data_IF_456544085894
#
_entry.id   IF_456544085894
#
_cell.length_a   1.000
_cell.length_b   1.000
_cell.length_c   1.000
_cell.angle_alpha   90.00
_cell.angle_beta   90.00
_cell.angle_gamma   90.00
#
_symmetry.space_group_name_H-M   'P 1'
#
loop_
_entity.id
_entity.type
_entity.pdbx_description
1 polymer ?
#
# COMPACT_ATOMS: atom_id res chain seq x y z
N UNK A 1 -2.02 -34.09 13.14
CA UNK A 1 -1.48 -32.72 13.21
C UNK A 1 -1.97 -31.81 12.04
N UNK A 2 -2.82 -31.01 12.70
CA UNK A 2 -4.04 -29.78 11.56
C UNK A 2 -3.26 -29.00 10.83
N UNK A 3 -3.24 -29.21 10.19
CA UNK A 3 -2.78 -28.21 8.81
C UNK A 3 -2.75 -26.47 9.58
N UNK A 4 -1.62 -25.87 9.45
CA UNK A 4 -2.30 -23.88 9.73
C UNK A 4 -3.49 -23.96 8.56
N UNK A 5 -4.37 -23.49 9.63
CA UNK A 5 -5.56 -23.06 8.80
C UNK A 5 -5.22 -21.74 7.74
N UNK A 6 -5.47 -21.58 6.51
CA UNK A 6 -5.02 -20.37 5.16
C UNK A 6 -5.52 -19.60 5.86
N UNK A 7 -5.01 -18.08 5.98
CA UNK A 7 -6.01 -17.05 5.96
C UNK A 7 -6.60 -16.60 4.88
N UNK A 8 -7.92 -16.31 5.36
CA UNK A 8 -8.83 -15.46 4.76
C UNK A 8 -8.63 -14.43 4.43
N UNK A 9 -9.77 -13.66 3.56
CA UNK A 9 -10.04 -12.20 4.00
C UNK A 9 -10.37 -11.79 5.20
N UNK A 10 -11.32 -12.28 5.20
CA UNK A 10 -11.78 -11.73 7.33
C UNK A 10 -10.58 -11.96 8.22
N UNK A 11 -9.81 -13.03 8.03
CA UNK A 11 -8.89 -13.38 9.30
C UNK A 11 -8.45 -12.24 9.59
N UNK A 12 -7.63 -11.29 8.05
CA UNK A 12 -6.77 -10.01 8.09
C UNK A 12 -7.46 -9.14 8.52
N UNK A 13 -9.04 -8.87 8.16
CA UNK A 13 -10.24 -7.82 8.82
C UNK A 13 -10.21 -7.76 10.47
N UNK A 14 -10.37 -8.62 10.96
CA UNK A 14 -10.37 -9.14 11.99
C UNK A 14 -8.77 -8.76 12.81
N UNK A 15 -7.89 -9.20 11.95
CA UNK A 15 -6.42 -8.80 12.46
C UNK A 15 -6.38 -7.33 12.45
N UNK A 16 -6.95 -6.72 11.47
CA UNK A 16 -6.58 -5.11 11.03
C UNK A 16 -7.59 -3.80 11.87
N UNK A 17 -9.07 -5.04 13.00
CA UNK A 17 -9.60 -4.15 13.67
C UNK A 17 -10.71 -3.37 13.07
N UNK A 18 -10.99 -4.08 12.03
CA UNK A 18 -11.81 -3.88 10.83
C UNK A 18 -13.38 -4.55 10.74
N UNK A 19 -13.32 -5.86 11.78
CA UNK A 19 -14.36 -6.77 11.61
C UNK A 19 -14.08 -7.21 12.97
N UNK A 20 -14.99 -7.76 13.57
CA UNK A 20 -15.29 -8.85 14.79
C UNK A 20 -14.50 -9.76 14.59
N UNK A 21 -14.05 -10.64 16.03
CA UNK A 21 -14.10 -12.40 15.65
C UNK A 21 -15.18 -12.82 16.12
N UNK A 22 -15.25 -14.02 15.09
CA UNK A 22 -16.14 -15.14 15.22
C UNK A 22 -15.62 -16.54 15.83
N UNK A 23 -15.73 -16.99 16.77
CA UNK A 23 -16.46 -16.63 18.24
C UNK A 23 -15.78 -15.35 18.93
N UNK A 24 -16.26 -15.03 19.67
CA UNK A 24 -16.17 -13.86 20.88
C UNK A 24 -14.57 -13.81 21.55
N UNK A 25 -13.75 -13.20 21.24
CA UNK A 25 -12.52 -13.31 22.04
C UNK A 25 -11.27 -13.26 21.58
N UNK A 26 -11.73 -13.50 19.64
CA UNK A 26 -9.93 -13.32 19.09
C UNK A 26 -10.00 -11.69 18.20
N UNK A 27 -10.62 -10.68 19.15
CA UNK A 27 -10.15 -9.27 19.01
C UNK A 27 -8.92 -8.80 19.61
N UNK A 28 -8.00 -7.95 18.80
CA UNK A 28 -7.34 -7.45 19.62
C UNK A 28 -7.18 -6.41 20.33
N UNK A 29 -7.39 -6.03 21.06
CA UNK A 29 -7.63 -4.95 22.07
C UNK A 29 -7.25 -3.79 21.41
N UNK A 30 -7.87 -2.34 21.56
CA UNK A 30 -7.31 -1.02 20.88
C UNK A 30 -5.66 -0.68 21.83
N UNK A 31 -4.83 -0.49 21.36
CA UNK A 31 -3.47 -0.15 21.79
C UNK A 31 -2.44 -1.01 21.48
N UNK A 32 -3.18 -2.38 21.48
CA UNK A 32 -2.36 -3.35 20.76
C UNK A 32 -1.88 -3.89 19.32
N UNK A 33 -1.49 -1.93 18.86
CA UNK A 33 -1.41 -1.84 17.98
C UNK A 33 0.15 -2.64 17.06
N UNK A 34 1.07 -2.87 17.33
CA UNK A 34 2.44 -3.54 17.26
C UNK A 34 2.06 -4.89 17.55
N UNK A 35 1.04 -5.78 18.63
CA UNK A 35 0.39 -6.88 18.25
C UNK A 35 -0.07 -7.46 16.95
N UNK A 36 -1.06 -6.33 17.01
CA UNK A 36 -2.07 -6.17 15.33
C UNK A 36 -0.79 -6.54 13.87
N UNK A 37 0.24 -5.66 13.83
CA UNK A 37 1.45 -5.49 12.94
C UNK A 37 2.07 -6.94 12.50
N UNK A 38 2.43 -7.80 13.84
CA UNK A 38 2.60 -9.11 14.01
C UNK A 38 1.46 -9.83 13.40
N UNK A 39 0.70 -9.57 13.90
CA UNK A 39 -0.46 -11.04 13.01
C UNK A 39 -0.79 -10.62 11.86
N UNK A 40 -0.71 -9.36 11.47
CA UNK A 40 -1.28 -8.82 9.90
C UNK A 40 0.29 -9.59 8.85
N UNK A 41 1.35 -9.06 9.42
CA UNK A 41 3.13 -9.63 8.79
C UNK A 41 2.70 -11.44 8.89
N UNK A 42 2.40 -12.14 10.32
CA UNK A 42 2.77 -13.54 9.65
C UNK A 42 1.01 -13.92 9.06
N UNK A 43 -0.15 -13.60 8.84
CA UNK A 43 -1.00 -13.73 7.66
C UNK A 43 -0.23 -13.45 6.48
N UNK A 44 0.47 -12.41 6.26
CA UNK A 44 1.16 -11.71 4.52
C UNK A 44 1.81 -13.15 4.24
N UNK A 45 2.61 -13.36 5.31
CA UNK A 45 3.76 -14.49 5.24
C UNK A 45 3.05 -16.10 4.57
N UNK A 46 1.91 -16.01 5.59
CA UNK A 46 1.38 -17.69 4.93
C UNK A 46 0.69 -17.66 3.82
N UNK A 47 -0.12 -16.64 3.29
CA UNK A 47 -0.67 -16.09 2.52
C UNK A 47 -0.07 -16.35 0.55
N UNK A 48 1.54 -15.73 1.45
CA UNK A 48 2.22 -15.84 0.02
C UNK A 48 3.04 -17.19 -0.24
N UNK A 49 2.57 -17.84 0.43
CA UNK A 49 2.82 -19.86 0.67
C UNK A 49 2.15 -20.24 -0.12
N UNK A 50 0.72 -19.92 -0.47
CA UNK A 50 -0.40 -20.82 -1.31
C UNK A 50 0.15 -20.16 -2.51
N UNK A 51 -0.77 -20.86 -3.61
CA UNK A 51 -1.20 -20.58 -5.05
C UNK A 51 -1.73 -19.77 -5.18
N UNK A 52 -1.28 -19.32 -6.77
CA UNK A 52 -1.59 -17.55 -6.74
C UNK A 52 -3.34 -17.33 -6.68
N UNK A 53 -3.82 -18.86 -7.70
CA UNK A 53 -5.32 -18.42 -7.35
C UNK A 53 -5.87 -17.59 -6.05
N UNK A 54 -5.46 -18.51 -5.11
CA UNK A 54 -6.13 -18.44 -3.60
C UNK A 54 -5.52 -16.67 -2.84
N UNK A 55 -4.24 -16.84 -3.35
CA UNK A 55 -4.28 -15.24 -3.20
C UNK A 55 -4.83 -14.30 -3.70
N UNK A 56 -5.35 -14.13 -4.99
CA UNK A 56 -6.16 -13.46 -5.48
C UNK A 56 -7.75 -13.55 -5.11
N UNK A 57 -7.70 -14.53 -4.64
CA UNK A 57 -9.06 -14.63 -4.09
C UNK A 57 -9.08 -13.57 -2.81
N UNK A 58 -8.54 -14.39 -2.12
CA UNK A 58 -8.39 -13.62 -0.78
C UNK A 58 -7.81 -12.15 -0.52
N UNK A 59 -7.21 -11.95 -1.29
CA UNK A 59 -6.99 -9.90 -1.61
C UNK A 59 -7.74 -9.55 -2.42
N UNK A 60 -8.50 -10.07 -3.75
CA UNK A 60 -10.04 -9.52 -4.18
C UNK A 60 -11.14 -9.41 -3.27
N UNK A 61 -11.31 -10.41 -2.19
CA UNK A 61 -12.58 -10.35 -1.53
C UNK A 61 -12.31 -9.13 -0.15
N UNK A 62 -11.14 -9.15 0.48
CA UNK A 62 -10.63 -8.36 0.82
C UNK A 62 -11.08 -6.48 0.59
N UNK A 63 -10.37 -6.61 -0.49
CA UNK A 63 -10.37 -5.32 -1.62
C UNK A 63 -12.19 -5.01 -1.72
N UNK A 64 -12.70 -6.04 -1.64
CA UNK A 64 -14.05 -5.81 -2.15
C UNK A 64 -14.99 -5.36 -0.61
N UNK A 65 -14.82 -6.11 0.44
CA UNK A 65 -15.35 -5.60 1.43
C UNK A 65 -14.71 -4.04 2.35
N UNK A 66 -13.58 -4.35 2.85
CA UNK A 66 -12.41 -3.22 3.96
C UNK A 66 -11.71 -2.59 3.23
N UNK A 67 -11.33 -2.17 1.83
CA UNK A 67 -10.69 -1.42 1.45
C UNK A 67 -11.13 0.21 1.94
N UNK A 68 -11.97 0.52 1.45
CA UNK A 68 -12.66 1.96 2.25
C UNK A 68 -12.34 1.84 3.66
N UNK A 69 -12.60 0.71 4.73
CA UNK A 69 -12.07 1.07 6.45
C UNK A 69 -11.06 1.13 6.44
N UNK A 70 -9.95 -0.17 5.28
CA UNK A 70 -8.88 -0.01 5.36
C UNK A 70 -7.44 1.62 5.48
N UNK A 71 -8.16 2.29 3.89
CA UNK A 71 -7.97 3.35 3.75
C UNK A 71 -8.38 4.40 5.16
N UNK A 72 -9.46 4.51 5.57
CA UNK A 72 -10.22 4.96 6.60
C UNK A 72 -9.02 5.37 8.15
N UNK A 73 -8.68 3.76 8.60
CA UNK A 73 -7.97 3.44 9.72
C UNK A 73 -6.58 4.11 9.49
N UNK A 74 -5.73 4.13 8.11
CA UNK A 74 -4.18 4.51 7.92
C UNK A 74 -4.57 6.19 7.66
N UNK A 75 -5.51 6.80 7.33
CA UNK A 75 -5.94 8.13 7.50
C UNK A 75 -6.10 8.91 8.52
N UNK A 76 -6.77 8.29 9.55
CA UNK A 76 -7.80 8.72 10.73
C UNK A 76 -7.54 8.22 12.28
N UNK A 77 -7.12 7.17 11.98
CA UNK A 77 -6.22 6.63 13.40
C UNK A 77 -4.47 6.84 12.91
N UNK A 78 -4.15 7.36 13.59
CA UNK A 78 -2.53 7.61 14.25
C UNK A 78 -2.12 6.86 16.04
N UNK A 79 -2.12 5.65 15.07
CA UNK A 79 -2.08 4.54 16.47
C UNK A 79 -1.09 5.21 17.20
N UNK A 80 -0.60 5.48 18.75
CA UNK A 80 0.31 5.43 19.49
C UNK A 80 0.72 4.13 20.32
N UNK A 81 2.03 3.53 20.06
CA UNK A 81 2.68 1.97 20.15
C UNK A 81 2.62 2.44 21.71
N UNK A 82 1.54 1.99 22.39
CA UNK A 82 2.09 0.96 23.74
C UNK A 82 1.22 0.13 23.82
N UNK A 83 2.61 -0.95 23.84
CA UNK A 83 1.93 -2.08 24.85
C UNK A 83 3.60 -1.94 25.52
N UNK A 84 2.79 -1.61 27.03
CA UNK A 84 3.66 -1.36 27.76
C UNK A 84 4.58 -2.63 28.30
N UNK A 85 4.62 -3.34 27.98
CA UNK A 85 5.43 -4.75 28.31
C UNK A 85 6.87 -4.98 27.47
N UNK A 86 7.90 -3.79 28.15
CA UNK A 86 8.81 -3.58 27.99
C UNK A 86 10.14 -4.97 27.21
N UNK A 87 9.67 -6.01 27.58
CA UNK A 87 10.59 -7.41 27.96
C UNK A 87 11.10 -8.14 26.52
N UNK A 88 10.47 -7.96 25.14
CA UNK A 88 11.19 -8.93 24.38
C UNK A 88 10.92 -8.49 23.02
N UNK A 89 12.03 -8.67 22.39
CA UNK A 89 12.54 -8.54 20.76
C UNK A 89 12.85 -6.98 20.31
N UNK A 90 13.98 -7.30 19.03
CA UNK A 90 14.56 -6.24 18.32
C UNK A 90 13.68 -5.31 16.82
N UNK A 91 12.38 -5.06 16.99
CA UNK A 91 11.24 -4.23 16.28
C UNK A 91 11.24 -3.07 17.19
N UNK A 92 12.04 -2.83 18.78
CA UNK A 92 12.05 -1.71 19.23
C UNK A 92 12.69 -0.29 18.64
N UNK A 93 12.61 -0.48 17.73
CA UNK A 93 12.89 0.62 16.81
C UNK A 93 12.10 1.87 15.93
N UNK A 94 10.94 1.10 16.08
CA UNK A 94 9.60 2.11 15.46
C UNK A 94 9.31 2.72 16.63
N UNK A 95 10.40 3.14 17.73
CA UNK A 95 9.87 3.59 18.80
C UNK A 95 9.13 5.32 18.90
N UNK A 96 9.18 6.02 18.06
CA UNK A 96 8.41 6.67 17.76
C UNK A 96 7.11 7.18 16.87
N UNK A 97 6.27 7.68 17.38
CA UNK A 97 4.83 7.34 17.05
C UNK A 97 4.87 7.90 16.17
N UNK A 98 5.69 8.58 15.25
CA UNK A 98 5.72 9.05 13.43
C UNK A 98 6.74 8.16 13.05
N UNK A 99 7.10 6.88 13.15
CA UNK A 99 7.43 5.68 12.94
C UNK A 99 6.49 5.16 12.25
N UNK A 100 5.56 4.75 13.08
CA UNK A 100 4.53 3.74 13.38
C UNK A 100 3.40 4.48 12.76
N UNK A 101 2.88 5.52 12.90
CA UNK A 101 2.21 6.22 11.87
C UNK A 101 2.58 6.04 10.31
N UNK A 102 3.94 6.33 10.05
CA UNK A 102 4.15 6.02 8.76
C UNK A 102 4.86 4.70 8.52
N UNK A 103 4.38 3.43 8.86
CA UNK A 103 4.77 2.19 8.80
C UNK A 103 4.01 0.83 9.65
N UNK A 104 2.70 1.08 9.75
CA UNK A 104 1.20 0.43 10.42
C UNK A 104 0.71 -0.53 9.55
N UNK A 105 0.14 -1.51 10.34
CA UNK A 105 -0.55 -2.79 9.65
C UNK A 105 -1.39 -2.25 8.87
N UNK A 106 -2.03 -1.01 8.23
CA UNK A 106 -2.89 -0.96 7.46
C UNK A 106 -1.60 -0.40 6.43
N UNK A 107 -1.05 0.18 6.06
CA UNK A 107 -0.25 0.82 5.71
C UNK A 107 0.10 -0.56 4.73
N UNK A 108 0.68 -1.46 5.47
CA UNK A 108 1.53 -3.32 4.92
C UNK A 108 0.37 -3.83 4.10
N UNK A 109 -1.71 -3.38 4.42
CA UNK A 109 -2.35 -3.98 3.86
C UNK A 109 -2.27 -3.20 2.52
N UNK A 110 -2.10 -2.14 2.50
CA UNK A 110 -2.50 -1.45 1.65
C UNK A 110 -1.57 -1.70 0.28
N UNK A 111 -0.24 -1.75 0.68
CA UNK A 111 0.92 -2.26 -0.24
C UNK A 111 0.49 -3.89 -0.51
N UNK A 112 0.51 -4.89 0.26
CA UNK A 112 0.02 -5.81 -0.66
C UNK A 112 -0.90 -5.76 -1.31
N UNK A 113 -1.72 -4.60 -1.57
CA UNK A 113 -3.23 -5.00 -2.19
C UNK A 113 -3.22 -3.83 -3.70
N UNK A 114 -1.92 -3.15 -3.09
CA UNK A 114 -1.25 -1.68 -4.23
C UNK A 114 -1.68 -2.19 -5.93
N UNK A 115 -1.58 -3.18 -6.21
CA UNK A 115 -1.71 -3.39 -7.75
C UNK A 115 -3.42 -4.65 -8.02
N UNK A 116 -3.93 -4.84 -6.91
CA UNK A 116 -5.18 -4.76 -7.44
C UNK A 116 -6.34 -3.77 -8.28
N UNK A 117 -6.87 -4.31 -8.80
CA UNK A 117 -7.59 -3.42 -9.61
C UNK A 117 -8.88 -2.41 -8.96
N UNK A 118 -9.34 -3.25 -7.27
CA UNK A 118 -10.17 -2.31 -6.70
C UNK A 118 -9.34 -0.57 -5.97
N UNK A 119 -8.16 -0.79 -5.76
CA UNK A 119 -7.64 0.19 -5.17
C UNK A 119 -7.46 1.30 -5.95
N UNK A 120 -7.04 0.81 -7.43
CA UNK A 120 -6.97 1.86 -8.55
C UNK A 120 -8.57 2.47 -8.75
N UNK A 121 -9.82 1.46 -8.54
CA UNK A 121 -11.31 1.93 -8.88
C UNK A 121 -11.39 2.62 -7.96
N UNK A 122 -11.09 2.60 -6.36
CA UNK A 122 -11.62 3.23 -5.01
C UNK A 122 -10.68 4.48 -5.37
N UNK A 123 -10.03 5.17 -5.92
CA UNK A 123 -8.72 6.25 -5.59
C UNK A 123 -9.18 6.81 -7.08
N UNK A 124 -10.60 6.49 -8.17
CA UNK A 124 -10.81 7.07 -8.91
C UNK A 124 -12.37 7.17 -8.81
N UNK A 125 -12.71 6.93 -7.47
CA UNK A 125 -14.87 6.80 -7.46
C UNK A 125 -14.37 8.06 -7.03
N UNK A 126 -15.80 8.57 -7.57
CA UNK A 126 -16.28 9.64 -6.96
C UNK A 126 -17.23 9.83 -5.87
N UNK A 127 -17.86 8.51 -5.51
CA UNK A 127 -18.64 7.64 -4.02
C UNK A 127 -18.10 8.05 -3.14
N UNK A 128 -19.20 8.63 -2.34
CA UNK A 128 -18.69 9.04 -0.90
C UNK A 128 -17.68 8.18 -0.04
N UNK A 129 -17.92 6.93 -0.07
CA UNK A 129 -16.94 6.08 0.55
C UNK A 129 -15.63 6.05 -0.09
N UNK A 130 -15.58 6.44 -1.05
CA UNK A 130 -14.04 7.04 -1.85
C UNK A 130 -13.83 8.40 -1.76
N UNK A 131 -14.17 8.99 -0.79
CA UNK A 131 -13.74 10.86 -1.12
C UNK A 131 -12.61 10.54 -0.45
N UNK A 132 -12.08 10.22 0.33
CA UNK A 132 -10.86 9.64 1.33
C UNK A 132 -9.75 9.71 0.41
N UNK A 133 -9.97 9.03 -0.39
CA UNK A 133 -8.91 7.93 -1.21
C UNK A 133 -8.15 9.32 -1.90
N UNK A 134 -8.22 10.65 -2.49
CA UNK A 134 -7.84 11.97 -2.67
C UNK A 134 -6.79 12.23 -1.36
N UNK A 135 -6.97 11.99 -0.28
CA UNK A 135 -5.97 12.62 0.68
C UNK A 135 -4.87 11.89 1.08
N UNK A 136 -4.97 10.51 0.71
CA UNK A 136 -3.95 9.63 0.84
C UNK A 136 -2.29 9.79 0.23
N UNK A 137 -2.70 10.41 -0.98
CA UNK A 137 -1.66 10.61 -1.53
C UNK A 137 -0.58 11.58 -0.33
N UNK A 138 -1.34 13.14 -0.27
CA UNK A 138 -0.94 14.04 1.00
C UNK A 138 -0.52 13.19 2.20
N UNK A 139 -1.41 12.49 2.46
CA UNK A 139 -1.15 11.72 4.10
C UNK A 139 -0.01 11.38 4.08
N UNK A 140 0.28 10.13 3.18
CA UNK A 140 1.19 9.31 2.68
C UNK A 140 2.79 10.02 2.71
N UNK A 141 2.76 11.19 1.84
CA UNK A 141 3.56 11.91 1.60
C UNK A 141 4.12 12.59 2.84
N UNK A 142 3.37 13.25 3.62
CA UNK A 142 3.51 13.97 4.94
C UNK A 142 4.44 13.17 5.87
N UNK A 143 4.25 11.82 6.28
CA UNK A 143 4.87 10.73 7.11
C UNK A 143 5.57 10.68 6.07
N UNK A 144 5.80 9.83 4.81
CA UNK A 144 7.23 9.84 4.74
C UNK A 144 8.38 10.93 4.71
N UNK A 145 8.28 12.78 4.45
CA UNK A 145 8.48 13.65 4.63
C UNK A 145 8.92 13.96 6.39
N UNK A 146 8.07 13.28 7.40
CA UNK A 146 8.61 13.33 8.72
C UNK A 146 9.55 12.43 9.13
N UNK A 147 9.65 11.15 8.47
CA UNK A 147 10.63 10.19 9.19
C UNK A 147 11.92 9.62 8.03
N UNK A 148 11.65 10.51 7.15
CA UNK A 148 12.51 10.31 5.90
C UNK A 148 14.36 10.17 6.46
N UNK A 149 14.37 11.67 7.08
CA UNK A 149 15.74 12.12 7.68
C UNK A 149 16.09 10.93 8.61
N UNK A 150 15.65 10.42 9.23
CA UNK A 150 15.58 9.65 10.92
C UNK A 150 15.85 8.59 9.97
N UNK A 151 15.16 7.95 8.97
CA UNK A 151 14.96 6.88 8.57
C UNK A 151 15.98 6.09 7.64
N UNK A 152 16.96 7.41 7.18
CA UNK A 152 18.42 7.13 6.23
C UNK A 152 19.54 7.14 6.97
N UNK A 153 19.21 8.01 8.51
CA UNK A 153 20.01 8.05 9.38
C UNK A 153 20.48 6.54 9.95
N UNK A 154 19.30 6.00 10.09
CA UNK A 154 19.11 4.41 10.87
C UNK A 154 19.37 3.37 9.84
N UNK A 155 19.59 3.94 8.76
CA UNK A 155 20.16 2.94 7.51
C UNK A 155 21.36 2.76 7.20
N UNK A 156 22.09 4.01 7.32
CA UNK A 156 23.11 4.25 7.36
C UNK A 156 24.43 3.85 9.19
N UNK A 157 23.85 4.03 10.24
CA UNK A 157 24.18 4.09 11.56
C UNK A 157 23.80 2.38 11.85
N UNK A 158 22.97 1.82 10.66
CA UNK A 158 22.67 0.93 11.39
C UNK A 158 23.59 -0.76 12.19
N UNK A 159 23.46 -0.90 13.36
CA UNK A 159 24.39 -1.88 14.37
C UNK A 159 24.34 -3.48 13.53
N UNK A 160 23.26 -3.70 13.07
CA UNK A 160 22.95 -5.41 12.34
C UNK A 160 22.55 -5.32 10.91
N UNK A 161 23.07 -5.63 9.92
CA UNK A 161 22.18 -5.47 8.56
C UNK A 161 20.99 -5.91 8.63
N UNK A 162 20.31 -6.89 9.57
CA UNK A 162 18.81 -6.93 9.88
C UNK A 162 18.21 -5.56 10.24
N UNK A 163 18.46 -4.80 10.79
CA UNK A 163 18.13 -3.50 11.18
C UNK A 163 18.19 -2.38 10.11
N UNK A 164 19.19 -2.69 9.11
CA UNK A 164 19.40 -2.09 8.18
C UNK A 164 18.30 -1.90 6.83
N UNK A 165 18.27 -3.82 6.94
CA UNK A 165 17.29 -4.03 5.60
C UNK A 165 15.69 -3.52 6.20
N UNK A 166 15.41 -4.20 7.31
CA UNK A 166 13.96 -3.69 8.30
C UNK A 166 14.02 -2.27 7.55
N UNK A 167 14.30 -1.16 8.32
CA UNK A 167 14.82 0.50 7.49
C UNK A 167 14.81 0.41 6.03
N UNK A 168 15.38 0.06 5.41
CA UNK A 168 15.10 -0.19 3.71
C UNK A 168 14.01 -0.35 3.20
N UNK A 169 13.26 -2.04 4.13
CA UNK A 169 12.20 -2.32 2.95
C UNK A 169 11.14 -1.47 3.15
N UNK A 170 10.93 -0.86 4.76
CA UNK A 170 10.02 0.33 5.78
C UNK A 170 9.68 1.42 4.74
N UNK A 171 11.15 1.97 4.28
CA UNK A 171 11.33 3.23 3.80
C UNK A 171 10.98 3.03 1.89
N UNK A 172 10.92 1.66 1.40
CA UNK A 172 10.72 1.22 -0.10
C UNK A 172 9.23 1.12 -0.36
N UNK A 173 8.47 0.17 1.18
CA UNK A 173 6.94 0.22 1.04
C UNK A 173 5.96 1.16 0.91
N UNK A 174 6.72 2.38 2.15
CA UNK A 174 6.37 3.86 1.61
C UNK A 174 5.97 4.56 0.76
N UNK A 175 7.36 4.26 0.51
CA UNK A 175 7.35 5.43 -1.01
C UNK A 175 6.99 4.84 -2.31
N UNK A 176 6.86 3.64 -2.14
CA UNK A 176 5.80 2.58 -3.32
C UNK A 176 4.48 2.91 -3.33
N UNK A 177 4.11 2.54 -2.28
CA UNK A 177 2.11 2.88 -1.96
C UNK A 177 2.30 3.91 -2.74
N UNK A 178 3.12 5.32 -2.00
CA UNK A 178 3.06 6.59 -2.79
C UNK A 178 3.56 7.18 -3.83
N UNK A 179 4.06 6.27 -4.46
CA UNK A 179 4.16 6.43 -5.73
C UNK A 179 3.53 5.90 -6.91
N UNK A 180 2.66 4.54 -6.23
CA UNK A 180 1.41 4.06 -6.85
C UNK A 180 0.31 4.58 -6.60
N UNK A 181 -0.24 5.69 -5.90
CA UNK A 181 -1.31 6.32 -5.58
C UNK A 181 -0.93 7.31 -6.69
N UNK A 182 0.22 8.14 -6.76
CA UNK A 182 0.17 9.08 -7.25
C UNK A 182 -0.26 9.06 -8.73
N UNK A 183 0.67 7.57 -8.99
CA UNK A 183 0.49 7.20 -10.17
C UNK A 183 -1.25 7.26 -10.89
N UNK A 184 -1.89 7.33 -10.12
CA UNK A 184 -3.71 7.39 -10.36
C UNK A 184 -3.97 8.45 -10.70
N UNK A 185 -2.92 9.41 -10.03
CA UNK A 185 -3.55 10.96 -10.22
C UNK A 185 -2.63 11.73 -11.02
N UNK A 186 -2.12 10.77 -12.13
CA UNK A 186 -1.06 11.98 -12.91
C UNK A 186 -2.10 12.57 -13.85
N UNK A 187 -2.81 12.39 -14.67
CA UNK A 187 -4.00 13.19 -15.31
C UNK A 187 -3.95 14.93 -14.44
N UNK A 188 -4.01 14.66 -13.33
CA UNK A 188 -4.33 16.21 -12.78
C UNK A 188 -3.60 17.16 -12.97
N UNK A 189 -3.91 18.07 -13.75
CA UNK A 189 -3.21 19.43 -14.64
C UNK A 189 -1.96 19.88 -13.29
N UNK A 190 -3.17 19.90 -12.35
CA UNK A 190 -2.00 20.67 -11.20
C UNK A 190 -1.74 19.37 -9.81
N UNK A 191 -0.28 18.98 -9.83
CA UNK A 191 0.10 18.17 -9.10
C UNK A 191 -0.34 18.79 -7.64
N UNK A 192 -0.24 19.98 -7.73
CA UNK A 192 -0.33 20.84 -5.64
C UNK A 192 -1.58 20.33 -5.54
N UNK A 193 -2.49 19.90 -6.32
CA UNK A 193 -3.61 19.18 -5.30
C UNK A 193 -3.61 17.89 -4.87
N UNK A 194 -2.76 17.46 -5.35
CA UNK A 194 -2.41 15.78 -5.00
C UNK A 194 -1.39 15.75 -3.78
N UNK A 195 -0.17 16.42 -3.65
CA UNK A 195 0.76 16.70 -2.84
C UNK A 195 1.35 18.46 -2.55
N UNK A 196 0.63 18.76 -1.64
CA UNK A 196 0.99 19.97 -1.79
C UNK A 196 2.59 20.72 -2.18
N UNK A 197 2.99 21.78 -2.52
CA UNK A 197 4.12 22.20 -2.60
C UNK A 197 5.04 22.04 -1.43
N UNK A 198 4.87 22.51 -0.42
CA UNK A 198 5.54 22.39 0.71
C UNK A 198 5.85 20.94 1.16
N UNK A 199 5.03 20.08 1.02
CA UNK A 199 4.87 18.42 1.34
C UNK A 199 6.38 17.98 -0.07
N UNK A 200 5.85 18.43 -1.40
CA UNK A 200 6.80 18.19 -2.00
C UNK A 200 8.15 18.45 -1.95
N UNK A 201 8.75 20.02 -1.19
CA UNK A 201 9.73 20.56 -0.97
C UNK A 201 10.22 19.39 0.11
N UNK A 202 9.53 18.82 1.08
CA UNK A 202 10.31 18.73 2.21
C UNK A 202 10.33 17.02 1.97
N UNK A 203 9.73 16.07 0.60
CA UNK A 203 9.75 15.59 0.31
C UNK A 203 10.92 15.09 -0.65
N UNK A 204 10.89 16.05 -1.62
CA UNK A 204 12.27 15.69 -2.62
C UNK A 204 13.21 15.13 -2.21
N UNK A 205 13.88 15.65 -1.25
CA UNK A 205 15.27 15.66 -0.76
C UNK A 205 16.03 13.94 -0.37
N UNK A 206 14.60 13.57 0.07
CA UNK A 206 14.80 11.78 0.62
C UNK A 206 15.04 11.03 -0.47
N UNK A 207 14.00 10.87 -1.50
CA UNK A 207 14.07 10.13 -2.29
C UNK A 207 15.18 10.55 -3.57
N UNK A 208 15.42 11.80 -3.57
CA UNK A 208 16.75 12.02 -4.26
C UNK A 208 17.93 11.37 -3.83
N UNK A 209 18.34 11.53 -2.36
CA UNK A 209 19.44 10.73 -1.65
C UNK A 209 19.30 9.52 -1.72
N UNK A 210 17.87 8.34 -2.03
CA UNK A 210 17.65 7.04 -1.67
C UNK A 210 17.94 6.44 -3.31
N UNK A 211 17.44 7.15 -4.25
CA UNK A 211 17.22 6.95 -5.71
C UNK A 211 18.82 6.69 -5.86
N UNK A 212 19.94 7.81 -5.56
CA UNK A 212 21.03 7.40 -6.08
C UNK A 212 21.80 6.41 -5.29
N UNK A 213 21.70 6.26 -3.71
CA UNK A 213 22.17 5.38 -3.22
C UNK A 213 22.31 3.98 -3.57
N UNK A 214 20.94 3.60 -3.19
CA UNK A 214 20.21 2.67 -3.73
C UNK A 214 20.06 2.05 -5.17
N UNK A 215 20.37 2.63 -5.99
CA UNK A 215 20.54 2.65 -7.20
C UNK A 215 20.81 0.75 -7.58
N UNK A 216 20.08 0.28 -8.72
CA UNK A 216 19.59 -0.76 -8.65
C UNK A 216 19.15 -1.67 -7.47
N UNK A 217 18.41 -1.12 -6.85
CA UNK A 217 17.88 -1.58 -5.51
C UNK A 217 16.28 -1.30 -5.31
N UNK A 218 15.32 -2.03 -4.92
CA UNK A 218 14.09 -1.70 -4.88
C UNK A 218 13.50 -0.27 -4.05
N UNK A 219 14.36 -0.05 -2.88
CA UNK A 219 14.24 1.06 -2.31
C UNK A 219 14.12 2.98 -3.33
N UNK A 220 15.97 2.20 -4.10
CA UNK A 220 16.21 3.37 -4.91
C UNK A 220 15.29 3.29 -6.52
N UNK A 221 14.56 2.23 -7.08
CA UNK A 221 13.90 2.40 -7.92
C UNK A 221 12.54 3.06 -7.49
N UNK A 222 11.75 3.12 -6.52
CA UNK A 222 10.96 3.36 -5.87
C UNK A 222 10.79 4.74 -6.13
N UNK A 223 12.26 5.19 -5.05
CA UNK A 223 12.75 6.78 -5.18
C UNK A 223 12.35 7.65 -6.14
N UNK A 224 13.32 6.92 -7.04
CA UNK A 224 13.44 7.54 -8.48
C UNK A 224 12.11 8.37 -9.41
N UNK A 225 11.11 6.68 -9.04
CA UNK A 225 9.95 7.01 -9.90
C UNK A 225 9.24 8.20 -9.07
N UNK A 226 9.27 8.18 -7.61
CA UNK A 226 8.89 9.62 -7.05
C UNK A 226 9.81 11.08 -7.24
N UNK A 227 10.93 11.30 -7.59
CA UNK A 227 11.18 11.92 -7.93
C UNK A 227 11.02 12.49 -9.33
N UNK A 228 10.89 11.84 -10.47
CA UNK A 228 10.18 11.60 -11.54
C UNK A 228 8.58 12.22 -11.62
N UNK A 229 7.79 11.71 -10.55
CA UNK A 229 6.49 12.21 -10.73
C UNK A 229 6.40 13.60 -9.91
N UNK A 230 7.49 13.92 -9.10
CA UNK A 230 7.10 15.58 -8.38
C UNK A 230 7.76 16.22 -9.92
N UNK A 231 8.74 15.92 -10.26
CA UNK A 231 9.04 16.60 -11.32
C UNK A 231 8.83 17.17 -13.37
N UNK A 232 7.46 16.20 -12.97
CA UNK A 232 6.94 16.44 -14.19
C UNK A 232 7.49 15.24 -15.12
N UNK A 233 8.63 14.74 -14.65
CA UNK A 233 8.96 13.85 -15.59
C UNK A 233 7.97 12.19 -15.50
N UNK A 234 8.68 11.42 -17.24
CA UNK A 234 7.97 9.95 -17.18
C UNK A 234 6.59 9.80 -17.18
N UNK A 235 5.92 11.07 -17.77
CA UNK A 235 4.48 10.61 -18.56
C UNK A 235 4.13 9.26 -19.03
N UNK A 236 4.95 9.44 -19.63
CA UNK A 236 4.51 7.86 -21.00
C UNK A 236 5.11 6.72 -19.95
N UNK A 237 5.53 6.40 -18.80
CA UNK A 237 6.00 5.49 -17.83
C UNK A 237 4.82 5.37 -16.97
N UNK A 238 4.87 6.38 -16.51
CA UNK A 238 3.46 6.18 -15.59
C UNK A 238 2.24 6.49 -15.72
N UNK A 239 1.80 6.53 -17.38
CA UNK A 239 0.82 6.04 -18.14
C UNK A 239 1.09 4.83 -18.65
N UNK A 240 1.92 4.01 -18.64
CA UNK A 240 1.70 2.54 -18.41
C UNK A 240 1.72 1.73 -17.49
N UNK A 241 2.15 2.42 -16.30
CA UNK A 241 1.76 1.69 -15.39
C UNK A 241 0.81 1.77 -14.63
N UNK A 242 0.15 2.86 -15.07
CA UNK A 242 -1.48 3.05 -14.97
C UNK A 242 -2.13 2.01 -15.93
N UNK A 243 -1.50 1.69 -17.06
CA UNK A 243 -2.30 1.04 -17.95
C UNK A 243 -2.54 -0.53 -17.36
N UNK A 244 -0.99 -0.71 -17.11
CA UNK A 244 -1.20 -2.21 -16.51
C UNK A 244 -1.58 -2.44 -14.82
N UNK A 245 -2.05 -1.68 -13.97
CA UNK A 245 -2.61 -1.61 -12.93
C UNK A 245 -4.17 -1.48 -12.90
N UNK A 246 -4.65 -1.26 -14.30
CA UNK A 246 -5.92 -1.54 -14.66
C UNK A 246 -6.21 -2.51 -15.13
N UNK A 247 -4.80 -3.38 -15.62
CA UNK A 247 -4.72 -4.12 -16.42
C UNK A 247 -5.85 -3.85 -18.17
N UNK A 248 -5.68 -3.67 -18.80
CA UNK A 248 -6.59 -2.85 -19.52
C UNK A 248 -5.25 -3.28 -21.39
N UNK A 249 -4.39 -3.93 -21.03
CA UNK A 249 -3.62 -4.39 -22.11
C UNK A 249 -4.14 -5.37 -22.65
N UNK A 250 -4.79 -6.34 -21.79
CA UNK A 250 -5.08 -7.67 -22.19
C UNK A 250 -6.53 -7.29 -21.60
N UNK A 251 -7.20 -8.52 -22.50
CA UNK A 251 -8.59 -8.94 -22.26
C UNK A 251 -8.65 -9.66 -20.98
N UNK A 252 -9.75 -8.86 -19.88
CA UNK A 252 -10.07 -9.22 -18.48
C UNK A 252 -10.79 -10.79 -18.44
N UNK A 253 -11.11 -11.38 -19.48
CA UNK A 253 -11.30 -12.75 -19.61
C UNK A 253 -10.39 -13.55 -19.20
N UNK A 254 -10.29 -14.50 -18.83
CA UNK A 254 -8.59 -15.34 -18.16
C UNK A 254 -8.49 -16.43 -19.20
N UNK A 255 -9.29 -16.49 -20.63
CA UNK A 255 -9.15 -17.58 -21.82
C UNK A 255 -8.79 -16.93 -22.71
N UNK A 256 -8.70 -15.16 -22.71
CA UNK A 256 -8.54 -14.12 -23.80
C UNK A 256 -7.47 -13.70 -23.67
N UNK A 257 -6.65 -13.98 -25.07
CA UNK A 257 -5.65 -13.09 -24.59
C UNK A 257 -5.58 -12.14 -26.07
N UNK A 258 -6.43 -12.00 -26.55
CA UNK A 258 -6.92 -10.36 -26.91
C UNK A 258 -6.05 -9.27 -26.45
N UNK A 259 -5.16 -8.74 -27.07
CA UNK A 259 -4.38 -7.38 -26.33
C UNK A 259 -5.10 -6.14 -27.43
N UNK A 260 -5.42 -5.74 -28.40
CA UNK A 260 -6.09 -5.09 -29.45
C UNK A 260 -7.91 -4.73 -29.07
N UNK A 261 -7.88 -3.64 -29.45
CA UNK A 261 -9.25 -3.06 -29.49
C UNK A 261 -10.33 -3.79 -28.72
N UNK A 262 -9.72 -3.52 -27.08
CA UNK A 262 -10.31 -3.69 -26.01
C UNK A 262 -11.36 -2.55 -25.41
N UNK A 263 -12.35 -3.07 -25.38
CA UNK A 263 -13.60 -2.25 -24.70
C UNK A 263 -13.56 -2.27 -23.19
N UNK A 264 -13.34 -1.36 -22.30
CA UNK A 264 -13.53 -0.94 -20.81
C UNK A 264 -15.36 -1.62 -20.61
N UNK A 265 -15.67 -2.33 -19.60
CA UNK A 265 -16.81 -2.53 -18.96
C UNK A 265 -17.60 -1.51 -18.23
N UNK A 266 -18.53 -1.27 -19.17
CA UNK A 266 -19.06 0.08 -18.77
C UNK A 266 -19.77 0.35 -17.20
N UNK A 267 -19.29 -0.52 -16.78
CA UNK A 267 -20.32 -1.19 -14.96
C UNK A 267 -18.85 -0.87 -14.10
N UNK A 268 -17.60 -1.56 -14.16
CA UNK A 268 -16.84 -1.84 -13.41
C UNK A 268 -15.36 -0.16 -14.05
N UNK A 269 -15.71 -0.22 -15.40
CA UNK A 269 -14.57 0.85 -15.66
C UNK A 269 -12.93 -0.21 -15.12
N UNK A 270 -12.75 -1.01 -14.60
CA UNK A 270 -11.73 -1.57 -14.53
C UNK A 270 -10.91 -2.93 -15.61
N UNK A 271 -12.13 -3.48 -16.00
CA UNK A 271 -11.39 -4.08 -16.97
C UNK A 271 -11.74 -4.38 -18.30
N UNK A 272 -10.85 -4.75 -19.49
CA UNK A 272 -11.11 -4.50 -20.26
C UNK A 272 -11.76 -5.90 -21.33
N UNK A 273 -12.60 -5.73 -22.41
CA UNK A 273 -13.16 -6.82 -23.18
C UNK A 273 -13.13 -6.90 -24.53
N UNK A 274 -13.00 -7.91 -25.27
CA UNK A 274 -13.22 -7.89 -26.80
C UNK A 274 -14.57 -7.39 -27.27
N UNK A 275 -15.57 -7.70 -26.53
CA UNK A 275 -16.70 -7.22 -26.86
C UNK A 275 -17.59 -7.11 -25.37
N UNK A 276 -18.39 -5.76 -25.72
CA UNK A 276 -19.42 -5.58 -24.18
C UNK A 276 -19.85 -7.00 -23.68
N UNK A 277 -19.42 -7.34 -23.02
CA UNK A 277 -19.99 -8.43 -22.34
C UNK A 277 -20.61 -7.59 -21.14
N UNK A 278 -22.35 -7.95 -21.10
CA UNK A 278 -22.72 -7.75 -19.91
C UNK A 278 -23.03 -8.34 -19.20
N UNK A 279 -22.25 -8.55 -18.07
CA UNK A 279 -22.81 -8.98 -17.15
C UNK A 279 -23.86 -8.56 -16.49
N UNK A 280 -25.22 -9.56 -16.30
CA UNK A 280 -26.19 -9.37 -15.82
C UNK A 280 -25.57 -9.23 -14.63
#
# INVERSE_FOLDING_TARGET
MALPLLPLSDDFAVALGLKKSDPPGGDIPEGQEFTRWRIVRMFMFQNEETPGEHQDMVWARFCAEYLPATVDRLLNHLPVPWDADESIYHERDMKSADDFAACNPWLEMLVQIQNTLYLGKYLRSNKPIAAEGKRLAQVLAERVAAVGTRWDAKIRTASTNQEREFYKDTAAKAVQLLATVCTHFINERDRTRVISKETQVKLAMIPGVWGKRYEDQFLGDVSERMIWFMAGFGDEMFNQMRRMYKNWEVCGLESCQVRKGLKACGKCQTARYVSCIIFL
#
